data_IF_765690984689
#
_entry.id   IF_765690984689
#
_cell.length_a   1.000
_cell.length_b   1.000
_cell.length_c   1.000
_cell.angle_alpha   90.00
_cell.angle_beta   90.00
_cell.angle_gamma   90.00
#
_symmetry.space_group_name_H-M   'P 1'
#
loop_
_entity.id
_entity.type
_entity.pdbx_description
1 polymer ?
#
# COMPACT_ATOMS: atom_id res chain seq x y z
N UNK A 1 28.79 15.28 -17.48
CA UNK A 1 29.57 14.22 -15.75
C UNK A 1 27.80 13.77 -15.51
N UNK A 2 27.80 12.30 -15.69
CA UNK A 2 26.68 11.78 -15.16
C UNK A 2 26.78 12.29 -13.66
N UNK A 3 25.29 12.79 -13.09
CA UNK A 3 24.81 12.69 -11.45
C UNK A 3 25.84 12.08 -11.01
N UNK A 4 25.47 10.47 -11.29
CA UNK A 4 26.29 9.82 -10.45
C UNK A 4 27.78 9.58 -9.98
N UNK A 5 28.46 10.16 -11.55
CA UNK A 5 29.91 10.10 -11.21
C UNK A 5 30.18 11.55 -10.41
N UNK A 6 29.46 12.66 -10.37
CA UNK A 6 30.05 13.54 -9.22
C UNK A 6 29.70 13.53 -8.22
N UNK A 7 28.50 12.56 -7.74
CA UNK A 7 27.83 12.14 -6.59
C UNK A 7 29.27 10.67 -5.67
N UNK A 8 30.13 10.27 -6.45
CA UNK A 8 31.22 9.21 -6.44
C UNK A 8 32.30 9.83 -6.34
N UNK A 9 32.87 11.04 -7.14
CA UNK A 9 34.09 11.61 -6.84
C UNK A 9 33.60 13.03 -6.10
N UNK A 10 32.32 13.12 -5.08
CA UNK A 10 32.21 14.25 -3.74
C UNK A 10 32.19 13.23 -2.77
N UNK A 11 32.37 12.00 -2.94
CA UNK A 11 32.47 10.66 -2.07
C UNK A 11 31.03 11.07 -1.26
N UNK A 12 29.64 11.46 -1.82
CA UNK A 12 28.68 11.78 -1.31
C UNK A 12 27.86 10.51 -0.39
N UNK A 13 27.70 10.79 0.53
CA UNK A 13 27.10 8.96 1.93
C UNK A 13 25.57 8.79 1.64
N UNK A 14 25.72 7.82 0.60
CA UNK A 14 23.77 7.75 0.24
C UNK A 14 23.47 6.39 1.07
N UNK A 15 22.51 6.63 2.03
CA UNK A 15 21.57 5.21 2.95
C UNK A 15 20.79 4.63 1.89
N UNK A 16 19.97 5.47 0.86
CA UNK A 16 18.55 5.35 -0.17
C UNK A 16 18.48 5.76 -1.06
N UNK A 17 18.68 4.45 -2.08
CA UNK A 17 19.14 4.46 -3.15
C UNK A 17 17.79 4.01 -4.28
N UNK A 18 16.74 4.94 -4.62
CA UNK A 18 15.37 4.85 -5.23
C UNK A 18 15.74 5.16 -6.65
N UNK A 19 15.78 4.07 -7.67
CA UNK A 19 16.33 4.51 -8.98
C UNK A 19 15.35 3.80 -10.30
N UNK A 20 14.95 4.15 -11.17
CA UNK A 20 13.79 3.83 -11.73
C UNK A 20 14.89 4.08 -13.09
N UNK A 21 15.33 2.47 -13.59
CA UNK A 21 16.31 2.48 -14.58
C UNK A 21 15.43 2.77 -15.63
N UNK A 22 16.10 2.89 -16.94
CA UNK A 22 15.53 3.13 -18.38
C UNK A 22 17.08 2.06 -18.68
N UNK A 23 16.67 1.10 -20.06
CA UNK A 23 17.73 0.80 -20.63
C UNK A 23 19.19 0.96 -21.54
N UNK A 24 18.91 2.42 -21.82
CA UNK A 24 19.80 3.05 -22.43
C UNK A 24 21.47 3.19 -21.90
N UNK A 25 21.37 3.12 -20.37
CA UNK A 25 21.77 3.65 -19.34
C UNK A 25 22.43 2.59 -18.52
N UNK A 26 21.96 1.11 -18.76
CA UNK A 26 22.49 0.32 -17.70
C UNK A 26 23.40 -0.06 -17.69
N UNK A 27 24.45 0.00 -18.42
CA UNK A 27 26.10 -1.06 -18.96
C UNK A 27 26.58 0.00 -18.70
N UNK A 28 26.52 1.66 -19.00
CA UNK A 28 27.11 2.39 -18.64
C UNK A 28 27.15 2.36 -16.86
N UNK A 29 26.20 2.24 -16.01
CA UNK A 29 25.43 2.50 -14.53
C UNK A 29 26.18 1.13 -14.00
N UNK A 30 25.86 -0.07 -14.47
CA UNK A 30 26.86 -1.13 -14.38
C UNK A 30 28.74 -0.68 -14.02
N UNK A 31 28.82 -0.08 -15.20
CA UNK A 31 30.43 0.26 -15.25
C UNK A 31 30.92 1.06 -14.13
N UNK A 32 29.72 2.32 -13.91
CA UNK A 32 30.30 2.86 -12.80
C UNK A 32 30.64 2.26 -11.63
N UNK A 33 29.23 1.44 -10.64
CA UNK A 33 28.93 0.53 -10.00
C UNK A 33 30.35 -0.01 -9.28
N UNK A 34 30.56 -1.12 -10.68
CA UNK A 34 31.67 -2.14 -10.34
C UNK A 34 32.70 -1.37 -10.37
N UNK A 35 33.14 0.10 -10.73
CA UNK A 35 34.94 0.60 -10.66
C UNK A 35 34.50 1.28 -9.38
N UNK A 36 33.42 1.86 -8.80
CA UNK A 36 33.17 2.48 -7.16
C UNK A 36 32.43 1.16 -5.99
N UNK A 37 32.58 0.29 -5.62
CA UNK A 37 31.88 -0.76 -5.12
C UNK A 37 31.49 -0.19 -3.29
N UNK A 38 32.71 0.69 -3.10
CA UNK A 38 32.56 1.12 -1.96
C UNK A 38 31.41 2.52 -1.49
N UNK A 39 30.80 3.06 -2.60
CA UNK A 39 30.37 4.14 -2.83
C UNK A 39 28.75 3.30 -2.42
N UNK A 40 28.72 2.02 -3.07
CA UNK A 40 27.43 1.25 -2.47
C UNK A 40 27.07 0.56 -1.59
N UNK A 41 28.37 0.19 -1.04
CA UNK A 41 28.65 -0.63 0.15
C UNK A 41 27.53 0.37 1.16
N UNK A 42 27.72 1.56 1.14
CA UNK A 42 26.83 2.37 2.48
C UNK A 42 25.15 2.46 2.17
N UNK A 43 24.65 2.04 1.23
CA UNK A 43 23.22 1.80 0.91
C UNK A 43 22.78 0.74 1.63
N UNK A 44 21.60 1.16 2.63
CA UNK A 44 20.73 0.92 3.23
C UNK A 44 19.08 -0.04 2.83
N UNK A 45 18.94 0.66 2.13
CA UNK A 45 17.50 1.10 1.47
C UNK A 45 17.75 1.35 -0.23
N UNK A 46 17.26 0.56 -0.72
CA UNK A 46 17.21 -0.24 -1.94
C UNK A 46 15.61 -0.34 -3.02
N UNK A 47 15.62 0.51 -3.63
CA UNK A 47 14.64 0.65 -4.29
C UNK A 47 14.52 0.55 -5.94
N UNK A 48 14.03 -0.34 -6.63
CA UNK A 48 14.52 -0.57 -8.07
C UNK A 48 13.59 -0.76 -8.80
N UNK A 49 12.79 -0.02 -9.77
CA UNK A 49 12.24 0.30 -10.88
C UNK A 49 12.86 -0.25 -12.19
N UNK A 50 12.42 -0.66 -13.14
CA UNK A 50 12.65 -0.95 -14.52
C UNK A 50 10.96 -0.25 -15.52
N UNK A 51 11.83 0.53 -16.63
CA UNK A 51 10.55 1.22 -16.92
C UNK A 51 10.01 -0.05 -18.28
N UNK A 52 11.00 -0.63 -18.73
CA UNK A 52 11.04 -1.57 -20.02
C UNK A 52 11.02 -2.95 -19.71
N UNK A 53 10.49 -3.61 -20.46
CA UNK A 53 10.51 -5.43 -20.61
C UNK A 53 11.91 -6.09 -21.02
N UNK A 54 12.64 -5.30 -21.74
CA UNK A 54 13.58 -6.08 -22.29
C UNK A 54 14.84 -7.02 -21.51
N UNK A 55 14.40 -8.33 -21.14
CA UNK A 55 14.88 -8.66 -20.34
C UNK A 55 16.58 -9.17 -20.35
N UNK A 56 16.72 -9.06 -21.19
CA UNK A 56 18.38 -9.56 -21.67
C UNK A 56 19.61 -9.21 -21.12
N UNK A 57 19.27 -7.54 -21.09
CA UNK A 57 20.49 -6.76 -20.44
C UNK A 57 20.44 -7.05 -18.61
N UNK A 58 19.28 -6.56 -18.14
CA UNK A 58 18.92 -6.02 -16.57
C UNK A 58 19.04 -7.37 -15.81
N UNK A 59 18.96 -8.62 -16.43
CA UNK A 59 19.50 -9.82 -16.00
C UNK A 59 20.34 -9.81 -15.21
N UNK A 60 21.91 -9.43 -15.48
CA UNK A 60 23.04 -9.57 -14.57
C UNK A 60 22.84 -8.03 -14.10
N UNK A 61 22.66 -7.21 -14.69
CA UNK A 61 22.57 -6.22 -13.50
C UNK A 61 21.70 -5.80 -12.18
N UNK A 62 20.40 -6.76 -12.17
CA UNK A 62 20.12 -6.93 -10.48
C UNK A 62 20.65 -7.33 -9.67
N UNK A 63 21.63 -8.75 -10.06
CA UNK A 63 22.18 -9.22 -9.29
C UNK A 63 23.19 -8.74 -8.60
N UNK A 64 24.39 -7.72 -9.26
CA UNK A 64 25.54 -7.17 -9.23
C UNK A 64 24.93 -5.80 -8.29
N UNK A 65 23.76 -5.67 -8.75
CA UNK A 65 23.36 -4.14 -7.95
C UNK A 65 23.11 -4.73 -6.09
N UNK A 66 22.72 -5.86 -5.91
CA UNK A 66 22.20 -6.45 -4.79
C UNK A 66 23.65 -6.80 -4.40
N UNK A 67 24.71 -7.56 -4.54
CA UNK A 67 25.73 -7.93 -4.20
C UNK A 67 26.24 -6.69 -3.59
N UNK A 68 26.58 -5.64 -4.74
CA UNK A 68 27.37 -4.33 -4.09
C UNK A 68 26.87 -3.77 -2.98
N UNK A 69 25.20 -3.54 -2.56
CA UNK A 69 24.91 -3.31 -1.63
C UNK A 69 25.08 -3.64 -0.35
N UNK A 70 26.04 -4.33 0.59
CA UNK A 70 26.60 -5.04 1.72
C UNK A 70 25.91 -5.05 2.84
N UNK A 71 25.57 -3.63 3.04
CA UNK A 71 24.70 -3.24 4.59
C UNK A 71 22.83 -2.82 3.91
N UNK A 72 22.51 -4.22 3.05
CA UNK A 72 21.20 -3.65 2.43
C UNK A 72 20.61 -4.29 3.80
N UNK A 73 19.85 -3.21 4.28
CA UNK A 73 18.43 -3.33 5.16
C UNK A 73 16.80 -3.44 4.48
N UNK A 74 16.72 -3.12 3.68
CA UNK A 74 15.41 -2.71 2.89
C UNK A 74 15.74 -3.06 1.48
N UNK A 75 14.78 -3.99 0.99
CA UNK A 75 14.30 -3.54 -0.22
C UNK A 75 12.92 -3.55 -1.37
N UNK A 76 13.01 -2.78 -2.29
CA UNK A 76 11.83 -2.76 -2.84
C UNK A 76 11.40 -3.06 -3.90
N UNK A 77 10.59 -4.39 -4.56
CA UNK A 77 10.82 -5.12 -5.63
C UNK A 77 9.15 -4.84 -6.17
N UNK A 78 9.56 -4.22 -7.42
CA UNK A 78 8.30 -4.13 -8.57
C UNK A 78 7.88 -4.77 -9.38
N UNK A 79 6.77 -4.44 -10.50
CA UNK A 79 6.22 -5.37 -11.18
C UNK A 79 7.31 -5.76 -12.55
N UNK A 80 7.37 -4.84 -13.27
CA UNK A 80 8.22 -4.96 -14.40
C UNK A 80 10.14 -5.07 -13.90
N UNK A 81 10.48 -5.26 -12.83
CA UNK A 81 11.60 -5.53 -12.12
C UNK A 81 11.74 -7.01 -12.47
N UNK A 82 10.81 -7.56 -10.88
CA UNK A 82 10.31 -8.66 -10.21
C UNK A 82 11.40 -9.95 -11.72
N UNK A 83 11.00 -10.36 -12.38
CA UNK A 83 11.48 -11.56 -13.16
C UNK A 83 13.30 -11.33 -13.44
N UNK A 84 13.59 -9.74 -13.78
CA UNK A 84 14.63 -10.00 -13.22
C UNK A 84 15.72 -10.08 -12.01
N UNK A 85 14.89 -9.82 -10.93
CA UNK A 85 15.86 -10.14 -9.77
C UNK A 85 15.04 -11.43 -9.49
N UNK A 86 14.86 -12.34 -9.40
CA UNK A 86 13.96 -13.51 -9.38
C UNK A 86 15.09 -14.38 -8.63
N UNK A 87 15.94 -14.63 -9.70
CA UNK A 87 17.19 -15.25 -9.82
C UNK A 87 18.05 -14.82 -8.88
N UNK A 88 18.52 -13.40 -8.83
CA UNK A 88 19.20 -13.20 -7.72
C UNK A 88 18.87 -12.81 -6.35
N UNK A 89 17.55 -13.12 -5.76
CA UNK A 89 17.07 -12.92 -4.94
C UNK A 89 17.32 -14.63 -4.46
N UNK A 90 16.92 -15.60 -5.04
CA UNK A 90 17.50 -16.56 -4.74
C UNK A 90 18.56 -17.16 -4.87
N UNK A 91 19.16 -16.24 -5.61
CA UNK A 91 20.97 -16.69 -5.44
C UNK A 91 21.73 -16.32 -4.50
N UNK A 92 20.72 -15.44 -2.85
CA UNK A 92 21.17 -14.85 -1.98
C UNK A 92 21.85 -15.84 -0.87
N UNK A 93 22.57 -17.04 -1.42
CA UNK A 93 23.56 -18.04 -0.87
C UNK A 93 24.91 -18.16 -0.79
N UNK A 94 25.19 -16.79 -1.68
CA UNK A 94 26.36 -16.06 -1.60
C UNK A 94 26.52 -14.94 -0.90
N UNK A 95 25.51 -14.37 -0.80
CA UNK A 95 25.84 -12.84 -0.24
C UNK A 95 25.55 -12.33 1.32
N UNK A 96 26.40 -11.30 1.77
CA UNK A 96 26.50 -11.24 3.13
C UNK A 96 24.80 -9.98 3.48
N UNK A 97 23.98 -9.54 2.26
CA UNK A 97 22.82 -9.08 2.63
C UNK A 97 22.09 -10.43 3.38
N UNK A 98 21.74 -11.31 3.52
CA UNK A 98 21.12 -12.17 4.08
C UNK A 98 21.31 -12.08 5.79
N UNK A 99 22.14 -11.55 6.36
CA UNK A 99 22.34 -11.14 7.70
C UNK A 99 21.98 -9.47 7.84
N UNK A 100 21.45 -8.78 6.97
CA UNK A 100 21.59 -7.34 7.16
C UNK A 100 19.85 -7.18 6.39
N UNK A 101 19.59 -8.25 5.90
CA UNK A 101 17.85 -7.30 4.80
C UNK A 101 16.67 -7.94 5.89
N UNK A 102 16.41 -6.79 6.35
CA UNK A 102 15.35 -7.06 7.45
C UNK A 102 13.75 -6.91 7.18
N UNK A 103 13.77 -5.99 5.83
CA UNK A 103 12.35 -5.73 5.40
C UNK A 103 12.18 -5.60 3.92
N UNK A 104 11.29 -6.35 3.27
CA UNK A 104 11.08 -6.70 2.20
C UNK A 104 9.70 -6.01 1.32
N UNK A 105 9.75 -4.94 0.47
CA UNK A 105 8.29 -4.28 0.06
C UNK A 105 8.27 -5.06 -1.40
N UNK A 106 7.09 -5.50 -1.76
CA UNK A 106 6.73 -6.29 -2.65
C UNK A 106 5.76 -5.26 -3.06
N UNK A 107 5.82 -4.82 -4.25
CA UNK A 107 4.64 -4.14 -5.19
C UNK A 107 4.54 -4.33 -6.47
N UNK A 108 2.98 -4.33 -6.72
CA UNK A 108 2.78 -4.58 -8.19
C UNK A 108 2.93 -6.20 -8.64
N UNK A 109 3.15 -6.87 -7.57
CA UNK A 109 3.40 -8.32 -8.53
C UNK A 109 2.66 -9.18 -8.80
N UNK A 110 2.82 -10.12 -10.20
CA UNK A 110 1.80 -10.90 -10.25
C UNK A 110 2.57 -12.53 -10.09
N UNK A 111 1.96 -13.02 -9.09
CA UNK A 111 2.50 -14.08 -8.19
C UNK A 111 1.77 -15.19 -8.42
N UNK A 112 0.82 -15.41 -9.76
CA UNK A 112 0.15 -16.82 -10.64
C UNK A 112 1.30 -17.12 -11.63
N UNK A 113 2.16 -16.31 -11.96
CA UNK A 113 4.02 -16.14 -12.44
C UNK A 113 4.79 -16.74 -11.57
N UNK A 114 5.19 -15.93 -10.33
CA UNK A 114 5.82 -16.30 -9.65
C UNK A 114 5.76 -17.27 -8.43
N UNK A 115 6.89 -18.17 -8.36
CA UNK A 115 6.53 -19.28 -7.59
C UNK A 115 7.22 -19.70 -6.25
N UNK A 116 8.59 -19.32 -6.19
CA UNK A 116 9.41 -19.31 -5.71
C UNK A 116 9.83 -18.12 -4.18
N UNK A 117 8.97 -17.09 -3.83
CA UNK A 117 9.12 -16.39 -2.78
C UNK A 117 9.38 -16.71 -1.40
N UNK A 118 8.98 -17.95 -1.13
CA UNK A 118 8.90 -18.76 0.11
C UNK A 118 9.74 -19.34 -0.07
N UNK A 119 10.73 -19.91 -0.67
CA UNK A 119 12.35 -20.26 -0.70
C UNK A 119 13.28 -18.69 -0.27
N UNK A 120 12.96 -17.85 -0.49
CA UNK A 120 13.71 -16.59 -0.58
C UNK A 120 13.32 -16.36 1.37
N UNK A 121 12.21 -16.12 1.77
CA UNK A 121 12.07 -15.63 2.87
C UNK A 121 12.54 -16.98 4.47
N UNK A 122 12.58 -18.01 3.55
CA UNK A 122 13.14 -19.21 4.43
C UNK A 122 14.75 -18.74 4.62
N UNK A 123 15.16 -18.13 3.71
CA UNK A 123 17.26 -18.17 3.49
C UNK A 123 17.21 -16.55 4.09
N UNK A 124 16.61 -15.58 4.44
CA UNK A 124 17.09 -14.46 4.97
C UNK A 124 16.69 -14.53 6.71
N UNK A 125 17.47 -14.66 7.59
CA UNK A 125 17.82 -14.98 8.62
C UNK A 125 17.47 -13.98 9.55
N UNK A 126 17.95 -12.38 9.29
CA UNK A 126 17.12 -11.51 9.92
C UNK A 126 15.67 -10.87 9.48
N UNK A 127 14.59 -11.63 8.61
CA UNK A 127 14.25 -11.02 7.97
C UNK A 127 12.51 -10.46 9.33
N UNK A 128 12.99 -9.41 9.57
CA UNK A 128 12.03 -8.97 10.29
C UNK A 128 10.40 -8.46 9.84
N UNK A 129 10.44 -7.96 8.70
CA UNK A 129 9.33 -7.16 7.60
C UNK A 129 8.97 -7.54 6.70
N UNK A 130 7.72 -7.99 6.31
CA UNK A 130 7.22 -8.21 4.88
C UNK A 130 5.61 -6.90 4.54
N UNK A 131 6.03 -6.49 3.19
CA UNK A 131 5.07 -5.66 3.04
C UNK A 131 4.16 -6.27 1.20
N UNK A 132 3.13 -6.61 1.24
CA UNK A 132 2.78 -6.73 0.36
C UNK A 132 1.61 -6.00 -0.63
N UNK A 133 1.74 -5.38 -1.25
CA UNK A 133 1.17 -3.80 -1.92
C UNK A 133 0.95 -3.95 -3.58
N UNK A 134 -0.88 -4.28 -3.82
CA UNK A 134 -1.26 -4.26 -4.90
C UNK A 134 -0.57 -5.20 -5.27
N UNK A 135 -0.26 -6.40 -5.26
CA UNK A 135 0.00 -7.98 -5.59
C UNK A 135 -0.98 -8.77 -6.09
N UNK A 136 -1.11 -8.92 -7.13
CA UNK A 136 -1.54 -10.26 -7.71
C UNK A 136 -1.07 -11.34 -6.68
N UNK A 137 -1.96 -12.48 -6.31
CA UNK A 137 -1.88 -13.63 -5.23
C UNK A 137 -2.58 -14.68 -5.81
N UNK A 138 -1.44 -15.77 -5.89
CA UNK A 138 -2.36 -17.38 -6.23
C UNK A 138 -2.63 -17.80 -4.76
N UNK A 139 -3.63 -18.90 -5.13
CA UNK A 139 -3.96 -19.34 -3.93
C UNK A 139 -2.61 -20.42 -3.39
N UNK A 140 -2.10 -21.03 -4.57
CA UNK A 140 -0.44 -21.92 -3.88
C UNK A 140 0.23 -20.70 -3.10
N UNK A 141 0.28 -19.32 -3.85
CA UNK A 141 1.67 -18.78 -3.10
C UNK A 141 0.90 -18.35 -1.88
N UNK A 142 -0.26 -18.07 -1.01
CA UNK A 142 -0.68 -17.84 0.03
C UNK A 142 -1.21 -18.57 0.94
N UNK A 143 -0.87 -20.24 0.32
CA UNK A 143 -0.87 -21.20 1.10
C UNK A 143 0.44 -21.23 2.00
N UNK A 144 1.63 -21.63 0.77
CA UNK A 144 3.36 -21.50 1.02
C UNK A 144 3.24 -20.74 2.43
N UNK A 145 2.98 -19.61 2.48
CA UNK A 145 3.15 -18.40 3.29
C UNK A 145 2.55 -18.27 4.51
N UNK A 146 1.21 -19.04 4.40
CA UNK A 146 0.52 -19.40 5.80
C UNK A 146 1.63 -20.97 6.41
N UNK A 147 2.01 -21.39 5.62
CA UNK A 147 2.59 -22.45 5.73
C UNK A 147 4.20 -22.26 6.12
N UNK A 148 4.79 -21.26 6.43
CA UNK A 148 6.04 -20.74 6.71
C UNK A 148 6.34 -21.08 8.16
N UNK A 149 7.26 -21.38 8.86
CA UNK A 149 7.57 -21.62 10.04
C UNK A 149 8.23 -20.23 10.62
N UNK A 150 8.72 -19.42 9.60
CA UNK A 150 9.95 -18.66 10.09
C UNK A 150 9.12 -17.50 11.09
N UNK A 151 9.42 -16.58 11.79
CA UNK A 151 8.96 -15.32 12.52
C UNK A 151 9.62 -14.06 11.66
N UNK A 152 8.44 -14.02 10.48
CA UNK A 152 8.43 -12.34 10.30
C UNK A 152 7.57 -11.71 10.63
N UNK A 153 7.24 -10.44 10.34
CA UNK A 153 5.95 -9.50 10.66
C UNK A 153 5.60 -9.67 8.87
N UNK A 154 4.59 -9.91 8.88
CA UNK A 154 3.86 -9.29 7.87
C UNK A 154 2.48 -8.06 7.89
N UNK A 155 3.47 -6.51 7.40
CA UNK A 155 2.76 -5.21 7.88
C UNK A 155 2.13 -4.98 7.28
N UNK A 156 2.35 -5.20 5.83
CA UNK A 156 1.07 -4.67 4.84
C UNK A 156 0.88 -5.51 4.19
N UNK A 157 -0.69 -5.21 3.73
CA UNK A 157 -1.29 -6.25 2.55
C UNK A 157 -2.43 -5.24 2.00
N UNK A 158 -2.06 -4.78 0.24
CA UNK A 158 -2.94 -4.36 -0.41
C UNK A 158 -2.97 -5.01 -1.11
N UNK A 159 -4.12 -5.66 -1.72
CA UNK A 159 -5.07 -6.55 -2.63
C UNK A 159 -5.69 -6.23 -3.62
N UNK A 160 -4.99 -6.67 -5.28
CA UNK A 160 -6.46 -6.45 -6.45
C UNK A 160 -6.92 -7.05 -5.64
N UNK A 161 -8.20 -7.13 -6.31
CA UNK A 161 -9.54 -7.97 -6.87
C UNK A 161 -8.87 -9.53 -7.02
N UNK A 162 -9.78 -10.29 -6.07
CA UNK A 162 -9.94 -12.19 -6.36
C UNK A 162 -10.97 -12.34 -6.52
N UNK A 163 -11.26 -13.19 -7.60
CA UNK A 163 -12.55 -13.48 -7.55
C UNK A 163 -12.74 -14.91 -6.88
N UNK A 164 -11.69 -15.90 -6.68
CA UNK A 164 -12.17 -17.09 -6.23
C UNK A 164 -12.30 -17.39 -5.29
N UNK A 165 -13.47 -18.21 -4.04
CA UNK A 165 -13.72 -18.49 -3.31
C UNK A 165 -12.81 -18.86 -2.19
N UNK A 166 -11.74 -20.06 -2.47
CA UNK A 166 -10.77 -20.12 -2.20
C UNK A 166 -9.82 -19.03 -1.82
N UNK A 167 -9.45 -18.24 -2.72
CA UNK A 167 -8.76 -17.14 -2.10
C UNK A 167 -9.29 -16.33 -0.45
N UNK A 168 -10.23 -16.08 -0.65
CA UNK A 168 -10.88 -15.60 0.44
C UNK A 168 -10.63 -16.09 1.97
N UNK A 169 -11.24 -17.67 1.24
CA UNK A 169 -10.67 -18.50 2.78
C UNK A 169 -9.25 -18.44 2.89
N UNK A 170 -8.38 -18.27 2.20
CA UNK A 170 -7.07 -18.84 2.49
C UNK A 170 -6.54 -16.96 3.17
N UNK A 171 -6.88 -16.19 2.73
CA UNK A 171 -6.88 -14.85 3.15
C UNK A 171 -7.21 -14.64 4.55
N UNK A 172 -8.66 -15.04 5.00
CA UNK A 172 -8.78 -15.43 6.46
C UNK A 172 -7.61 -16.11 7.25
N UNK A 173 -7.51 -17.19 6.93
CA UNK A 173 -6.03 -18.07 7.25
C UNK A 173 -4.89 -17.17 7.57
N UNK A 174 -4.75 -16.34 6.47
CA UNK A 174 -3.63 -15.16 6.83
C UNK A 174 -3.55 -14.53 7.69
N UNK A 175 -4.97 -13.55 7.61
CA UNK A 175 -5.17 -12.57 8.62
C UNK A 175 -5.27 -13.09 10.18
N UNK A 176 -5.37 -14.64 10.53
CA UNK A 176 -5.28 -15.21 11.63
C UNK A 176 -4.37 -15.23 12.06
N UNK A 177 -3.08 -15.64 11.00
CA UNK A 177 -1.62 -15.70 11.27
C UNK A 177 -1.04 -14.62 11.39
N UNK A 178 -0.99 -13.93 10.88
CA UNK A 178 -0.45 -12.13 10.77
C UNK A 178 -1.00 -11.21 10.99
N UNK A 179 -2.38 -11.22 11.57
CA UNK A 179 -3.47 -10.37 11.52
C UNK A 179 -2.55 -9.15 12.98
N UNK A 180 -1.91 -9.85 13.92
CA UNK A 180 -1.73 -8.64 14.72
C UNK A 180 -0.43 -7.95 14.64
N UNK A 181 0.14 -8.66 13.41
CA UNK A 181 1.48 -8.05 13.22
C UNK A 181 0.95 -6.87 12.03
N UNK A 182 -0.53 -6.67 11.14
CA UNK A 182 -0.69 -6.19 10.00
C UNK A 182 -0.68 -4.53 10.59
N UNK A 183 -0.30 -3.50 10.20
CA UNK A 183 -0.30 -2.31 10.42
C UNK A 183 -1.25 -1.59 8.99
N UNK A 184 -1.42 -1.90 7.99
CA UNK A 184 -1.73 -1.50 6.61
C UNK A 184 -2.21 -2.15 5.76
N UNK A 185 -3.99 -1.69 5.65
CA UNK A 185 -4.68 -3.42 4.91
C UNK A 185 -5.47 -2.38 4.05
N UNK A 186 -5.45 -3.24 2.51
CA UNK A 186 -6.49 -2.86 1.63
C UNK A 186 -7.01 -3.58 0.69
N UNK A 187 -8.34 -3.40 0.38
CA UNK A 187 -9.16 -4.48 -0.62
C UNK A 187 -10.04 -4.36 -1.04
N UNK A 188 -10.38 -4.60 -2.27
CA UNK A 188 -11.87 -4.57 -3.08
C UNK A 188 -12.98 -5.50 -2.58
N UNK A 189 -13.98 -5.11 -2.34
CA UNK A 189 -15.06 -5.80 -1.88
C UNK A 189 -16.58 -5.58 -2.77
N UNK A 190 -17.54 -6.64 -2.72
CA UNK A 190 -18.62 -6.02 -3.21
C UNK A 190 -18.64 -6.34 -4.50
N UNK A 191 -18.12 -7.19 -4.99
CA UNK A 191 -17.99 -7.60 -6.52
C UNK A 191 -18.13 -8.87 -7.19
N UNK A 192 -17.93 -9.95 -5.86
CA UNK A 192 -17.93 -11.24 -5.65
C UNK A 192 -19.58 -11.56 -6.19
N UNK A 193 -20.06 -12.64 -6.39
CA UNK A 193 -20.81 -13.96 -6.11
C UNK A 193 -20.69 -14.05 -4.72
N UNK A 194 -19.33 -13.99 -4.12
CA UNK A 194 -19.40 -14.88 -2.48
C UNK A 194 -19.56 -13.66 -1.17
N UNK A 195 -19.99 -12.21 -1.61
CA UNK A 195 -20.68 -11.17 -0.82
C UNK A 195 -20.63 -11.96 0.67
N UNK A 196 -21.47 -12.88 1.03
CA UNK A 196 -21.18 -13.33 2.71
C UNK A 196 -20.02 -13.58 3.29
N UNK A 197 -18.54 -14.17 2.29
CA UNK A 197 -17.45 -14.26 2.39
C UNK A 197 -16.93 -13.29 2.52
N UNK A 198 -17.00 -12.43 1.79
CA UNK A 198 -16.35 -10.84 2.04
C UNK A 198 -16.60 -10.29 3.24
N UNK A 199 -18.25 -10.43 3.87
CA UNK A 199 -18.64 -10.29 4.95
C UNK A 199 -17.76 -10.82 6.24
N UNK A 200 -17.70 -12.53 6.38
CA UNK A 200 -17.06 -12.59 6.77
C UNK A 200 -15.21 -12.57 7.15
N UNK A 201 -15.03 -12.20 5.80
CA UNK A 201 -13.58 -11.21 6.04
C UNK A 201 -13.20 -10.12 6.56
N UNK A 202 -14.25 -9.15 6.22
CA UNK A 202 -14.20 -7.99 7.41
C UNK A 202 -14.26 -8.04 8.71
N UNK A 203 -15.35 -9.24 9.18
CA UNK A 203 -15.27 -9.49 10.75
C UNK A 203 -13.98 -10.28 10.65
N UNK A 204 -13.27 -11.08 10.17
CA UNK A 204 -12.09 -11.65 10.64
C UNK A 204 -10.99 -10.52 10.80
N UNK A 205 -10.94 -9.61 9.90
CA UNK A 205 -9.93 -8.02 10.27
C UNK A 205 -10.47 -7.70 11.18
N UNK A 206 -11.27 -7.29 12.10
CA UNK A 206 -12.12 -6.85 13.11
C UNK A 206 -11.07 -7.37 13.91
N UNK A 207 -11.14 -9.33 14.03
CA UNK A 207 -11.37 -10.29 15.29
C UNK A 207 -9.70 -9.94 14.93
N UNK A 208 -8.84 -10.26 14.27
CA UNK A 208 -7.42 -10.51 14.04
C UNK A 208 -6.24 -9.26 13.95
N UNK A 209 -6.87 -8.36 13.60
CA UNK A 209 -6.03 -7.36 12.65
C UNK A 209 -5.93 -6.05 13.89
N UNK A 210 -5.61 -6.06 14.96
CA UNK A 210 -5.89 -4.94 16.23
C UNK A 210 -5.48 -4.09 15.35
N UNK A 211 -3.83 -3.74 15.33
CA UNK A 211 -2.93 -2.71 14.90
C UNK A 211 -2.95 -2.04 13.46
N UNK A 212 -4.42 -2.18 13.14
CA UNK A 212 -4.52 -1.13 11.39
C UNK A 212 -4.50 0.24 11.67
N UNK A 213 -3.64 1.13 11.11
CA UNK A 213 -3.34 2.33 11.36
C UNK A 213 -3.71 3.01 9.44
N UNK A 214 -3.97 1.97 8.62
CA UNK A 214 -3.95 2.30 7.15
C UNK A 214 -5.00 1.33 6.59
N UNK A 215 -6.57 2.15 6.52
CA UNK A 215 -7.14 1.24 5.92
C UNK A 215 -7.53 2.12 4.52
N UNK A 216 -7.30 0.85 3.61
CA UNK A 216 -7.73 0.95 2.01
C UNK A 216 -9.04 0.56 1.58
N UNK A 217 -10.45 1.21 1.12
CA UNK A 217 -11.26 -0.05 0.95
C UNK A 217 -12.01 0.67 -0.57
N UNK A 218 -12.29 -0.09 -1.09
CA UNK A 218 -12.92 0.41 -2.35
C UNK A 218 -14.30 -1.44 -2.51
N UNK A 219 -15.64 -0.24 -2.36
CA UNK A 219 -17.01 -1.18 -2.09
C UNK A 219 -17.83 -1.06 -3.38
N UNK A 220 -18.00 -2.09 -3.71
CA UNK A 220 -19.02 -2.22 -5.40
C UNK A 220 -20.49 -2.56 -4.69
N UNK A 221 -20.84 -3.11 -3.48
CA UNK A 221 -22.50 -3.41 -3.04
C UNK A 221 -22.28 -2.95 -1.64
N UNK A 222 -23.91 -2.14 -2.17
CA UNK A 222 -24.44 -2.02 -0.16
C UNK A 222 -24.74 -3.01 1.00
N UNK A 223 -24.30 -4.14 0.85
CA UNK A 223 -24.20 -5.29 1.65
C UNK A 223 -23.42 -5.19 2.48
N UNK A 224 -22.02 -4.37 2.19
CA UNK A 224 -20.67 -3.98 2.52
C UNK A 224 -21.23 -2.96 3.45
N UNK A 225 -21.58 -2.26 3.21
CA UNK A 225 -21.21 -0.60 4.03
C UNK A 225 -21.38 -0.34 5.10
N UNK A 226 -22.55 -1.47 5.80
CA UNK A 226 -22.74 -1.37 7.41
C UNK A 226 -21.54 -2.29 7.79
N UNK A 227 -21.03 -3.55 7.13
CA UNK A 227 -19.89 -4.03 7.94
C UNK A 227 -18.35 -3.19 7.96
N UNK A 228 -18.18 -2.13 7.05
CA UNK A 228 -17.51 -1.62 6.90
C UNK A 228 -17.34 -0.44 8.07
N UNK A 229 -18.55 0.10 8.05
CA UNK A 229 -18.96 0.64 9.33
C UNK A 229 -18.37 0.30 11.00
N UNK A 230 -18.72 -0.93 10.98
CA UNK A 230 -18.29 -1.67 12.33
C UNK A 230 -16.73 -1.94 12.31
N UNK A 231 -16.23 -2.07 11.04
CA UNK A 231 -14.65 -2.20 10.49
C UNK A 231 -14.29 -1.35 11.19
N UNK A 232 -14.64 0.19 10.79
CA UNK A 232 -14.42 1.66 11.00
C UNK A 232 -14.40 2.01 12.86
N UNK A 233 -15.47 1.82 12.93
CA UNK A 233 -15.82 2.02 14.23
C UNK A 233 -14.74 0.87 15.58
N UNK A 234 -14.27 -0.32 15.16
CA UNK A 234 -13.63 -1.25 15.73
C UNK A 234 -11.81 -0.65 15.91
N UNK A 235 -11.83 0.00 14.82
CA UNK A 235 -10.30 0.04 14.40
C UNK A 235 -10.24 1.79 14.71
N UNK A 236 -10.90 2.54 15.06
CA UNK A 236 -10.95 3.99 15.39
C UNK A 236 -9.55 4.26 16.33
N UNK A 237 -9.17 3.64 17.41
CA UNK A 237 -8.44 4.09 18.35
C UNK A 237 -6.96 3.88 17.44
N UNK A 238 -6.36 2.89 16.47
CA UNK A 238 -5.18 2.65 16.04
C UNK A 238 -5.03 3.25 15.03
N UNK A 239 -6.65 3.61 13.85
CA UNK A 239 -6.67 4.23 12.27
C UNK A 239 -5.90 5.46 12.64
N UNK A 240 -4.77 5.70 11.49
CA UNK A 240 -4.91 6.96 11.24
C UNK A 240 -4.67 7.90 9.86
N UNK A 241 -5.54 6.85 8.93
CA UNK A 241 -5.63 6.86 7.41
C UNK A 241 -6.64 6.02 7.07
N UNK A 242 -7.83 6.58 6.65
CA UNK A 242 -8.69 6.21 5.84
C UNK A 242 -8.34 6.24 4.73
N UNK A 243 -9.06 5.39 3.79
CA UNK A 243 -9.24 5.59 2.17
C UNK A 243 -10.86 4.76 2.04
N UNK A 244 -11.51 5.61 1.08
CA UNK A 244 -13.01 4.92 1.04
C UNK A 244 -12.94 4.94 -0.72
N UNK A 245 -13.17 4.12 -1.29
CA UNK A 245 -14.06 4.34 -3.19
C UNK A 245 -15.31 3.81 -2.75
N UNK A 246 -16.37 4.13 -3.82
CA UNK A 246 -17.30 3.94 -3.44
C UNK A 246 -17.95 4.55 -5.30
N UNK A 247 -18.24 3.62 -6.35
CA UNK A 247 -18.95 3.76 -7.20
C UNK A 247 -20.47 4.22 -7.48
N UNK A 248 -20.85 4.11 -6.43
CA UNK A 248 -22.52 4.20 -6.78
C UNK A 248 -22.69 5.25 -5.75
N UNK A 249 -24.26 5.56 -6.81
CA UNK A 249 -24.96 7.04 -5.68
C UNK A 249 -25.44 6.74 -4.27
N UNK A 250 -26.09 5.52 -4.43
CA UNK A 250 -26.89 5.42 -3.07
C UNK A 250 -26.20 4.68 -2.24
N UNK A 251 -25.17 4.15 -1.97
CA UNK A 251 -24.53 3.82 -1.64
C UNK A 251 -22.96 4.73 -0.57
N UNK A 252 -22.54 5.96 -2.11
CA UNK A 252 -22.19 7.35 -1.52
C UNK A 252 -22.23 8.00 -0.48
N UNK A 253 -24.24 7.88 -0.75
CA UNK A 253 -25.65 8.59 0.43
C UNK A 253 -24.97 7.91 1.26
N UNK A 254 -25.54 6.86 1.67
CA UNK A 254 -25.11 6.42 2.71
C UNK A 254 -24.23 6.59 3.54
N UNK A 255 -22.87 6.34 2.73
CA UNK A 255 -21.71 6.95 3.53
C UNK A 255 -21.37 8.01 4.06
N UNK A 256 -21.68 8.92 2.97
CA UNK A 256 -21.70 10.06 3.57
C UNK A 256 -22.64 10.58 4.89
N UNK A 257 -23.70 9.97 4.58
CA UNK A 257 -24.77 10.39 6.26
C UNK A 257 -23.69 10.04 7.56
N UNK A 258 -23.04 8.71 7.31
CA UNK A 258 -23.12 7.87 8.59
C UNK A 258 -21.26 7.66 9.03
N UNK A 259 -20.69 7.87 7.84
CA UNK A 259 -18.95 8.01 7.88
C UNK A 259 -18.46 9.05 9.42
N UNK A 260 -18.90 10.43 8.90
CA UNK A 260 -18.06 11.38 10.02
C UNK A 260 -18.67 11.21 11.50
N UNK A 261 -19.40 10.30 11.83
CA UNK A 261 -19.56 9.79 13.11
C UNK A 261 -18.75 8.75 13.79
N UNK A 262 -18.49 7.87 12.47
CA UNK A 262 -17.91 6.83 13.01
C UNK A 262 -16.16 6.94 13.22
N UNK A 263 -15.82 8.20 12.43
CA UNK A 263 -14.38 8.56 12.20
C UNK A 263 -13.62 8.77 13.73
N UNK A 264 -12.04 8.38 13.82
CA UNK A 264 -11.42 8.54 15.32
C UNK A 264 -11.31 10.25 15.52
N UNK A 265 -11.02 10.57 16.52
CA UNK A 265 -11.07 12.38 16.62
C UNK A 265 -9.99 12.74 15.96
N UNK A 266 -8.77 11.98 15.27
CA UNK A 266 -8.09 12.46 14.80
C UNK A 266 -7.32 11.42 13.68
N UNK A 267 -7.32 12.05 12.44
CA UNK A 267 -7.21 11.44 11.21
C UNK A 267 -5.62 11.99 10.66
N UNK A 268 -4.95 11.42 10.30
CA UNK A 268 -3.48 11.86 9.21
C UNK A 268 -3.91 12.24 7.96
N UNK A 269 -4.99 11.31 7.47
CA UNK A 269 -5.39 11.54 5.96
C UNK A 269 -6.75 10.74 5.55
N UNK A 270 -7.54 11.52 5.35
CA UNK A 270 -8.94 10.81 4.77
C UNK A 270 -8.95 10.91 3.53
N UNK A 271 -9.63 9.92 2.90
CA UNK A 271 -9.83 9.93 1.18
C UNK A 271 -11.33 9.14 0.50
N UNK A 272 -11.65 10.40 0.20
CA UNK A 272 -13.09 9.52 0.03
C UNK A 272 -13.44 9.77 -1.84
N UNK A 273 -13.12 8.96 -2.42
CA UNK A 273 -13.80 8.57 -3.95
C UNK A 273 -15.14 8.59 -4.24
N UNK A 274 -15.98 9.27 -4.17
CA UNK A 274 -17.73 8.66 -4.16
C UNK A 274 -18.34 9.53 -5.37
N UNK A 275 -19.54 9.47 -5.24
CA UNK A 275 -20.61 9.97 -6.01
C UNK A 275 -21.62 10.71 -5.24
N UNK A 276 -21.33 12.36 -4.93
CA UNK A 276 -21.85 13.26 -3.98
C UNK A 276 -22.48 14.09 -4.20
N UNK A 277 -23.70 13.61 -3.49
CA UNK A 277 -24.74 14.80 -3.38
C UNK A 277 -24.65 16.14 -2.13
N UNK A 278 -25.12 16.96 -2.80
CA UNK A 278 -24.64 18.55 -1.77
C UNK A 278 -25.01 17.37 -0.57
N UNK A 279 -26.69 17.31 -0.37
CA UNK A 279 -27.00 17.34 1.24
C UNK A 279 -26.46 16.49 1.91
N UNK A 280 -26.14 15.37 1.68
CA UNK A 280 -25.60 14.18 1.95
C UNK A 280 -23.88 14.67 2.57
N UNK A 281 -23.30 15.38 1.97
CA UNK A 281 -22.37 16.18 2.16
C UNK A 281 -22.08 17.12 3.20
N UNK A 282 -23.02 17.61 2.98
CA UNK A 282 -23.13 18.78 4.61
C UNK A 282 -23.73 18.30 5.74
N UNK A 283 -24.00 16.88 5.51
CA UNK A 283 -24.30 15.75 6.13
C UNK A 283 -22.76 15.54 7.13
N UNK A 284 -22.31 14.50 6.23
CA UNK A 284 -21.28 14.39 6.62
C UNK A 284 -20.47 15.10 7.38
N UNK A 285 -20.23 16.48 6.53
CA UNK A 285 -19.30 17.92 7.56
C UNK A 285 -19.56 18.05 8.80
N UNK A 286 -20.91 17.87 9.12
CA UNK A 286 -21.71 18.26 10.32
C UNK A 286 -21.39 17.11 11.46
N UNK A 287 -21.37 15.95 11.13
CA UNK A 287 -21.07 14.97 11.59
C UNK A 287 -19.58 14.23 11.94
N UNK A 288 -18.87 14.90 10.90
CA UNK A 288 -17.16 15.06 11.35
C UNK A 288 -16.23 16.53 11.86
N UNK A 289 -17.49 16.78 12.33
CA UNK A 289 -16.95 18.13 13.24
C UNK A 289 -15.67 17.86 14.25
N UNK A 290 -15.87 16.98 14.91
CA UNK A 290 -15.03 16.08 16.12
C UNK A 290 -13.98 15.85 15.80
N UNK A 291 -14.02 15.55 14.80
CA UNK A 291 -12.81 14.87 14.17
C UNK A 291 -11.55 15.93 13.59
N UNK A 292 -10.80 16.04 14.08
CA UNK A 292 -9.56 16.57 13.17
C UNK A 292 -8.60 16.06 12.02
N UNK A 293 -9.09 16.40 10.94
CA UNK A 293 -7.89 15.69 9.85
C UNK A 293 -7.10 16.64 9.33
N UNK A 294 -5.57 16.24 9.15
CA UNK A 294 -4.52 16.70 9.00
C UNK A 294 -4.63 17.19 7.10
N UNK A 295 -5.04 16.12 6.39
CA UNK A 295 -5.33 16.10 5.56
C UNK A 295 -6.50 15.30 4.35
N UNK A 296 -7.64 16.13 4.42
CA UNK A 296 -8.99 15.45 3.51
C UNK A 296 -8.92 15.66 2.24
N UNK A 297 -8.87 14.89 1.34
CA UNK A 297 -8.59 13.94 -0.46
C UNK A 297 -10.42 13.60 -0.21
N UNK A 298 -11.23 14.70 -1.02
CA UNK A 298 -12.26 14.66 -1.69
C UNK A 298 -11.90 14.16 -3.62
N UNK A 299 -12.65 13.27 -3.97
CA UNK A 299 -12.96 12.47 -5.41
C UNK A 299 -14.31 12.89 -6.08
N UNK A 300 -14.66 13.07 -6.78
CA UNK A 300 -15.94 13.26 -7.02
C UNK A 300 -15.70 12.09 -8.50
N UNK A 301 -16.32 11.15 -8.75
CA UNK A 301 -16.62 10.16 -10.08
C UNK A 301 -17.70 10.94 -11.03
N UNK A 302 -17.41 10.71 -11.59
CA UNK A 302 -18.58 11.16 -13.04
C UNK A 302 -19.46 9.82 -13.59
N UNK A 303 -19.09 8.70 -13.36
CA UNK A 303 -19.63 7.38 -14.05
C UNK A 303 -21.50 7.71 -13.39
N UNK A 304 -21.99 7.77 -14.49
CA UNK A 304 -23.55 7.47 -14.22
C UNK A 304 -24.38 8.43 -13.99
N UNK A 305 -24.09 9.96 -14.17
CA UNK A 305 -24.85 11.25 -13.90
C UNK A 305 -25.92 11.62 -14.47
N UNK A 306 -26.67 11.84 -13.71
CA UNK A 306 -28.12 13.16 -14.24
C UNK A 306 -27.29 13.90 -14.20
N UNK A 307 -28.24 15.22 -14.85
CA UNK A 307 -27.88 16.79 -14.99
C UNK A 307 -27.40 17.20 -13.86
N UNK A 308 -27.95 17.31 -12.26
CA UNK A 308 -28.34 17.85 -10.87
C UNK A 308 -26.58 17.62 -10.63
N UNK A 309 -25.40 16.59 -11.05
CA UNK A 309 -24.15 16.84 -10.22
C UNK A 309 -23.32 17.38 -10.88
N UNK A 310 -23.94 18.49 -11.51
CA UNK A 310 -22.86 19.10 -12.29
C UNK A 310 -22.86 20.31 -11.53
N UNK A 311 -23.39 20.70 -10.26
CA UNK A 311 -23.25 21.92 -9.98
C UNK A 311 -22.86 22.09 -8.29
N UNK A 312 -22.13 20.60 -8.43
CA UNK A 312 -21.74 19.75 -7.17
C UNK A 312 -20.66 20.44 -6.93
N UNK A 313 -19.67 20.36 -7.18
CA UNK A 313 -18.01 20.87 -6.73
C UNK A 313 -17.84 22.33 -6.86
N UNK A 314 -18.73 23.63 -7.13
CA UNK A 314 -18.39 24.85 -6.59
C UNK A 314 -19.30 25.12 -5.74
N UNK A 315 -20.49 24.28 -5.58
CA UNK A 315 -21.14 23.75 -4.07
C UNK A 315 -20.18 23.27 -3.25
N UNK A 316 -19.62 22.15 -3.59
CA UNK A 316 -18.79 21.63 -2.21
C UNK A 316 -17.50 22.65 -1.34
N UNK A 317 -16.72 23.40 -3.02
CA UNK A 317 -15.78 23.83 -3.19
C UNK A 317 -15.93 25.71 -1.95
N UNK A 318 -17.38 25.92 -2.19
CA UNK A 318 -17.82 27.36 -1.11
C UNK A 318 -18.14 26.58 0.63
N UNK A 319 -18.77 25.07 0.68
CA UNK A 319 -19.08 25.16 2.11
C UNK A 319 -17.84 24.06 2.71
N UNK A 320 -16.66 24.02 2.20
CA UNK A 320 -15.45 23.65 2.61
C UNK A 320 -14.66 25.48 3.08
N UNK A 321 -14.55 25.97 1.90
CA UNK A 321 -14.29 27.41 2.54
C UNK A 321 -15.01 27.93 3.68
N UNK A 322 -16.09 27.83 3.56
CA UNK A 322 -17.35 28.38 4.90
C UNK A 322 -16.98 27.67 5.86
N UNK A 323 -16.62 25.84 6.54
CA UNK A 323 -16.03 25.97 7.28
C UNK A 323 -14.81 25.91 7.59
N UNK A 324 -13.69 25.96 7.29
CA UNK A 324 -12.66 26.46 7.19
C UNK A 324 -12.13 27.82 7.69
N UNK A 325 -12.88 28.64 7.28
CA UNK A 325 -13.43 30.55 7.90
C UNK A 325 -13.51 30.20 9.21
N UNK A 326 -15.19 29.63 9.40
CA UNK A 326 -15.73 29.45 10.47
C UNK A 326 -14.49 28.48 11.62
N UNK A 327 -13.69 27.82 11.49
CA UNK A 327 -12.86 27.10 12.34
C UNK A 327 -11.39 28.12 12.36
N UNK A 328 -11.21 28.84 11.46
CA UNK A 328 -10.29 30.00 11.82
C UNK A 328 -10.30 30.76 12.71
N UNK A 329 -12.11 30.98 13.07
CA UNK A 329 -12.64 32.54 13.39
C UNK A 329 -12.89 31.63 14.75
N UNK A 330 -12.88 30.51 15.01
CA UNK A 330 -13.32 30.08 16.39
C UNK A 330 -11.78 29.57 17.11
N UNK A 331 -10.62 29.43 16.23
CA UNK A 331 -9.32 29.13 16.43
C UNK A 331 -8.84 30.01 16.70
N UNK A 332 -8.89 31.08 18.19
CA UNK A 332 -7.92 32.03 19.04
C UNK A 332 -6.90 31.29 19.39
N UNK A 333 -5.69 31.23 19.00
CA UNK A 333 -4.47 30.30 18.96
C UNK A 333 -3.98 28.90 18.30
N UNK A 334 -3.28 28.15 17.65
CA UNK A 334 -2.44 29.32 17.08
C UNK A 334 -1.33 28.00 16.36
N UNK A 335 -0.76 28.73 15.23
CA UNK A 335 -0.24 27.83 14.20
C UNK A 335 1.65 27.53 14.09
N UNK A 336 1.77 26.58 13.82
CA UNK A 336 3.08 26.01 13.20
C UNK A 336 2.94 24.74 12.52
#
# INVERSE_FOLDING_TARGET
MSLFKIFIENEVNIHTFDIQINFSYIDDMLELMLKNPDFFHNIRNLKLGCIDVLLSHAKNFAPQMINLCQNLKKISLTCNSFPIYQSSLLSIDYNHSSNTLNTIILYSLNFKVITNLDKLFKQLNVLESVHIIYCILSTDFVQKIINLIKPFKLKSIFLYRNNELQFIELLQLLLQKYGDYLENFGFEVGFSSFISEEQQLLESIIKYCKNIKFLDLTVFNSRIIYPLFNLTENLKQNLNHLSIKIFAIEFSSITLQNLGQLLPLKLEYLSLTLIIKYEDFEIFLKNSQNTYIKKLLINYTSEGQDEECRDTHDIILSYIKKIYYEKEKNQIFGYY
#
